data_IF_667030105301
#
_entry.id   IF_667030105301
#
_cell.length_a   1.000
_cell.length_b   1.000
_cell.length_c   1.000
_cell.angle_alpha   90.00
_cell.angle_beta   90.00
_cell.angle_gamma   90.00
#
_symmetry.space_group_name_H-M   'P 1'
#
loop_
_entity.id
_entity.type
_entity.pdbx_description
1 polymer ?
#
# COMPACT_ATOMS: atom_id res chain seq x y z
N UNK A 1 20.72 -15.09 -19.09
CA UNK A 1 20.74 -16.23 -17.97
C UNK A 1 18.90 -16.70 -17.82
N UNK A 2 18.23 -16.13 -18.87
CA UNK A 2 16.67 -16.55 -19.08
C UNK A 2 15.57 -16.63 -17.77
N UNK A 3 16.29 -15.58 -16.68
CA UNK A 3 15.60 -15.25 -15.77
C UNK A 3 14.82 -14.96 -15.77
N UNK A 4 13.32 -14.74 -15.54
CA UNK A 4 11.71 -13.81 -15.74
C UNK A 4 12.13 -12.87 -14.69
N UNK A 5 11.39 -11.75 -14.91
CA UNK A 5 11.24 -10.38 -14.19
C UNK A 5 10.07 -9.99 -14.30
N UNK A 6 9.79 -8.90 -12.66
CA UNK A 6 8.42 -9.09 -12.90
C UNK A 6 7.88 -7.40 -13.68
N UNK A 7 8.67 -6.94 -14.87
CA UNK A 7 8.38 -6.61 -15.89
C UNK A 7 9.29 -6.36 -16.59
N UNK A 8 9.26 -5.67 -17.76
CA UNK A 8 10.10 -4.98 -18.67
C UNK A 8 10.94 -3.54 -18.81
N UNK A 9 10.31 -3.06 -17.49
CA UNK A 9 11.32 -1.98 -17.01
C UNK A 9 12.52 -1.87 -16.44
N UNK A 10 14.10 -1.66 -16.87
CA UNK A 10 14.98 -1.54 -16.25
C UNK A 10 15.46 -1.64 -15.49
N UNK A 11 14.25 -1.50 -14.32
CA UNK A 11 14.64 -1.83 -12.54
C UNK A 11 13.55 -2.88 -12.40
N UNK A 12 12.79 -3.34 -13.10
CA UNK A 12 12.28 -5.00 -12.49
C UNK A 12 13.12 -5.77 -11.84
N UNK A 13 12.63 -6.53 -10.79
CA UNK A 13 12.68 -7.03 -9.69
C UNK A 13 12.86 -8.82 -10.63
N UNK A 14 13.86 -9.77 -10.05
CA UNK A 14 13.54 -10.96 -10.46
C UNK A 14 12.47 -11.78 -10.15
N UNK A 15 11.86 -12.68 -11.03
CA UNK A 15 10.62 -13.42 -10.15
C UNK A 15 11.29 -14.81 -9.40
N UNK A 16 11.02 -14.62 -7.70
CA UNK A 16 11.40 -15.26 -7.45
C UNK A 16 10.74 -16.26 -6.13
N UNK A 17 11.53 -17.14 -5.94
CA UNK A 17 10.85 -17.74 -5.19
C UNK A 17 11.03 -17.36 -3.48
N UNK A 18 10.13 -18.37 -2.33
CA UNK A 18 10.16 -17.52 -1.19
C UNK A 18 11.36 -18.52 -0.57
N UNK A 19 12.26 -19.30 -1.55
CA UNK A 19 14.16 -19.34 -0.88
C UNK A 19 14.96 -18.80 -2.29
N UNK A 20 14.58 -17.63 -2.98
CA UNK A 20 15.37 -17.10 -3.38
C UNK A 20 15.88 -17.66 -4.50
N UNK A 21 15.16 -18.55 -5.46
CA UNK A 21 15.18 -19.67 -6.57
C UNK A 21 14.46 -18.79 -7.60
N UNK A 22 15.07 -18.16 -8.78
CA UNK A 22 14.75 -17.44 -9.44
C UNK A 22 13.93 -18.87 -10.72
N UNK A 23 13.03 -18.20 -11.88
CA UNK A 23 12.29 -18.98 -12.85
C UNK A 23 13.61 -19.97 -13.62
N UNK A 24 14.78 -20.19 -13.21
CA UNK A 24 16.13 -20.77 -13.87
C UNK A 24 16.27 -21.88 -12.85
N UNK A 25 15.50 -23.49 -12.85
CA UNK A 25 16.19 -24.28 -11.65
C UNK A 25 17.66 -23.99 -11.21
N UNK A 26 17.92 -24.01 -10.19
CA UNK A 26 19.67 -24.18 -9.32
C UNK A 26 20.05 -22.75 -9.38
N UNK A 27 19.11 -21.62 -10.07
CA UNK A 27 19.91 -20.10 -10.08
C UNK A 27 19.07 -19.48 -9.09
N UNK A 28 19.95 -19.13 -7.49
CA UNK A 28 19.15 -18.37 -6.87
C UNK A 28 19.98 -16.99 -7.03
N UNK A 29 19.24 -15.79 -6.42
CA UNK A 29 19.27 -14.27 -6.63
C UNK A 29 18.87 -14.01 -5.21
N UNK A 30 20.13 -13.02 -4.89
CA UNK A 30 19.91 -12.19 -3.55
C UNK A 30 20.69 -11.05 -3.17
N UNK A 31 19.86 -10.19 -2.12
CA UNK A 31 20.97 -9.38 -1.93
C UNK A 31 19.93 -8.03 -2.52
N UNK A 32 20.59 -7.34 -3.06
CA UNK A 32 20.59 -5.76 -4.05
C UNK A 32 20.12 -6.52 -5.09
N UNK A 33 20.23 -7.11 -5.88
CA UNK A 33 19.80 -7.93 -6.84
C UNK A 33 18.07 -8.49 -6.79
N UNK A 34 17.79 -8.67 -5.61
CA UNK A 34 16.71 -9.18 -5.18
C UNK A 34 15.88 -8.28 -4.67
N UNK A 35 16.03 -6.93 -4.91
CA UNK A 35 15.34 -5.82 -4.22
C UNK A 35 15.78 -5.63 -2.53
N UNK A 36 16.72 -5.98 -2.31
CA UNK A 36 17.39 -5.99 -0.05
C UNK A 36 18.63 -5.25 -0.82
N UNK A 37 18.56 -4.01 -0.28
CA UNK A 37 20.10 -2.95 -0.66
C UNK A 37 20.98 -3.19 0.96
N UNK A 38 20.55 -4.06 1.56
CA UNK A 38 20.82 -3.89 3.01
C UNK A 38 22.20 -5.24 3.48
N UNK A 39 23.09 -5.15 3.17
CA UNK A 39 23.89 -5.82 3.23
C UNK A 39 23.69 -7.02 4.78
N UNK A 40 23.38 -6.89 5.20
CA UNK A 40 22.72 -7.44 6.77
C UNK A 40 21.94 -8.68 6.14
N UNK A 41 20.80 -8.17 5.27
CA UNK A 41 19.90 -9.02 5.16
C UNK A 41 20.13 -9.78 3.72
N UNK A 42 21.39 -8.84 2.44
CA UNK A 42 21.90 -10.44 1.58
C UNK A 42 22.59 -11.22 2.78
N UNK A 43 23.59 -11.15 3.59
CA UNK A 43 24.33 -12.39 4.12
C UNK A 43 22.94 -13.10 4.94
N UNK A 44 21.61 -12.89 5.37
CA UNK A 44 21.12 -13.77 5.74
C UNK A 44 20.45 -14.40 4.79
N UNK A 45 19.66 -13.83 3.58
CA UNK A 45 19.31 -14.17 2.22
C UNK A 45 20.23 -15.36 2.07
N UNK A 46 22.18 -15.02 1.78
CA UNK A 46 22.96 -15.91 1.34
C UNK A 46 23.07 -17.03 2.57
N UNK A 47 22.91 -16.92 3.34
CA UNK A 47 22.79 -18.23 4.40
C UNK A 47 21.46 -19.23 4.33
N UNK A 48 20.15 -18.84 4.38
CA UNK A 48 19.05 -19.31 3.93
C UNK A 48 19.14 -20.12 2.19
N UNK A 49 19.95 -19.43 1.60
CA UNK A 49 19.87 -20.24 0.55
C UNK A 49 20.90 -21.53 0.30
N UNK A 50 22.09 -21.11 0.91
CA UNK A 50 23.11 -22.52 1.02
C UNK A 50 22.63 -23.55 2.33
N UNK A 51 21.45 -23.34 3.28
CA UNK A 51 21.03 -24.55 4.27
C UNK A 51 19.75 -24.92 3.02
N UNK A 52 18.99 -23.93 2.01
CA UNK A 52 17.99 -25.36 1.35
C UNK A 52 18.69 -25.66 0.18
N UNK A 53 19.16 -25.58 -0.52
CA UNK A 53 20.87 -25.96 -1.15
C UNK A 53 21.00 -27.32 -0.35
N UNK A 54 21.18 -27.26 1.16
CA UNK A 54 22.13 -28.58 1.79
C UNK A 54 20.94 -29.44 2.47
N UNK A 55 19.61 -28.75 1.90
CA UNK A 55 18.55 -29.75 2.29
C UNK A 55 18.03 -29.15 3.86
N UNK A 56 18.52 -28.58 4.61
CA UNK A 56 17.80 -27.92 5.62
C UNK A 56 16.78 -27.08 5.86
N UNK A 57 15.93 -27.43 6.47
CA UNK A 57 14.63 -26.39 6.96
C UNK A 57 14.68 -25.57 7.77
N UNK A 58 15.01 -24.39 7.57
CA UNK A 58 15.40 -23.14 8.47
C UNK A 58 14.46 -22.34 8.08
N UNK A 59 13.40 -21.12 9.03
CA UNK A 59 12.79 -20.39 9.39
C UNK A 59 13.71 -19.28 8.86
N UNK A 60 13.16 -18.49 8.05
CA UNK A 60 13.49 -17.44 7.00
C UNK A 60 13.94 -16.16 8.43
N UNK A 61 15.12 -15.92 7.83
CA UNK A 61 15.85 -15.06 9.06
C UNK A 61 14.97 -13.81 9.66
N UNK A 62 13.97 -12.90 9.07
CA UNK A 62 13.04 -12.31 9.17
C UNK A 62 11.66 -12.34 10.31
N UNK A 63 12.46 -13.89 10.77
CA UNK A 63 10.63 -14.47 10.91
C UNK A 63 10.71 -14.19 12.22
N UNK A 64 11.66 -13.96 13.44
CA UNK A 64 11.68 -12.81 14.92
C UNK A 64 11.14 -11.67 13.95
N UNK A 65 11.33 -11.10 13.27
CA UNK A 65 11.36 -9.52 13.24
C UNK A 65 9.22 -9.37 13.04
N UNK A 66 9.20 -10.21 12.60
CA UNK A 66 8.23 -10.44 11.81
C UNK A 66 7.00 -11.07 13.61
N UNK A 67 7.27 -12.08 13.99
CA UNK A 67 6.33 -12.23 14.77
C UNK A 67 6.51 -11.55 16.42
N UNK A 68 7.89 -9.91 16.42
CA UNK A 68 7.66 -9.26 17.15
C UNK A 68 6.63 -8.16 17.01
N UNK A 69 6.22 -7.88 15.45
CA UNK A 69 5.44 -7.21 15.19
C UNK A 69 4.35 -7.71 15.52
N UNK A 70 3.92 -8.72 15.17
CA UNK A 70 2.74 -9.86 15.16
C UNK A 70 2.24 -9.71 16.57
N UNK A 71 2.98 -9.89 17.78
CA UNK A 71 3.06 -9.72 19.33
C UNK A 71 1.52 -9.53 20.17
N UNK A 72 1.21 -8.55 19.21
CA UNK A 72 -0.24 -7.91 19.50
C UNK A 72 -1.37 -8.83 19.26
N UNK A 73 -0.80 -9.90 18.31
CA UNK A 73 -2.18 -10.92 18.23
C UNK A 73 -1.80 -12.11 18.15
N UNK A 74 -1.58 -12.64 19.79
CA UNK A 74 -1.14 -13.70 20.23
C UNK A 74 -1.92 -15.46 19.56
N UNK A 75 -1.15 -16.21 19.61
CA UNK A 75 -1.45 -17.89 19.02
C UNK A 75 -1.65 -17.76 17.58
N UNK A 76 -1.61 -16.53 16.84
CA UNK A 76 -1.53 -16.69 15.17
C UNK A 76 -0.09 -16.81 14.63
N UNK A 77 -0.26 -17.92 13.39
CA UNK A 77 1.35 -17.89 13.04
C UNK A 77 1.65 -16.82 12.16
N UNK A 78 3.08 -16.33 11.61
CA UNK A 78 3.47 -15.57 11.12
C UNK A 78 2.72 -15.37 9.95
N UNK A 79 2.97 -16.81 9.08
CA UNK A 79 2.69 -17.23 7.91
C UNK A 79 1.39 -16.76 7.45
N UNK A 80 0.46 -17.53 8.53
CA UNK A 80 -0.94 -16.80 8.18
C UNK A 80 -1.42 -15.99 8.42
N UNK A 81 -1.12 -15.02 9.49
CA UNK A 81 -1.32 -13.37 9.19
C UNK A 81 -0.84 -12.83 8.39
N UNK A 82 0.18 -12.90 7.15
CA UNK A 82 0.79 -12.78 6.23
C UNK A 82 -0.38 -12.69 4.64
N UNK A 83 -0.29 -14.25 4.80
CA UNK A 83 -1.47 -14.33 3.38
C UNK A 83 -2.95 -13.83 3.95
N UNK A 84 -3.30 -13.65 5.22
CA UNK A 84 -4.90 -13.00 5.50
C UNK A 84 -4.74 -11.22 5.11
N UNK A 85 -3.47 -10.88 5.60
CA UNK A 85 -3.28 -9.48 5.09
C UNK A 85 -3.43 -9.26 3.57
N UNK A 86 -2.63 -10.10 2.89
CA UNK A 86 -2.70 -10.05 1.80
C UNK A 86 -3.81 -9.99 0.86
N UNK A 87 -4.38 -11.17 1.34
CA UNK A 87 -5.81 -11.71 0.68
C UNK A 87 -6.88 -10.65 0.77
N UNK A 88 -6.63 -9.78 1.94
CA UNK A 88 -7.48 -8.87 2.50
C UNK A 88 -7.43 -7.81 1.80
N UNK A 89 -6.13 -7.34 1.26
CA UNK A 89 -5.79 -5.63 0.92
C UNK A 89 -5.68 -5.79 -0.11
N UNK A 90 -6.71 -5.84 -1.54
CA UNK A 90 -6.32 -5.55 -2.58
C UNK A 90 -4.91 -5.06 -2.91
N UNK A 91 -4.41 -3.78 -2.46
CA UNK A 91 -3.35 -2.84 -2.83
C UNK A 91 -1.79 -3.54 -2.91
N UNK A 92 -2.19 -4.60 -1.97
CA UNK A 92 -0.85 -5.89 -1.15
C UNK A 92 -0.68 -7.10 -2.22
N UNK A 93 -2.23 -7.21 -2.77
CA UNK A 93 -2.21 -8.61 -3.37
C UNK A 93 -1.03 -9.01 -4.48
N UNK A 94 -0.50 -8.22 -5.41
CA UNK A 94 0.27 -8.27 -6.11
C UNK A 94 1.66 -8.15 -5.33
N UNK A 95 2.03 -8.51 -4.34
CA UNK A 95 3.30 -8.76 -4.18
C UNK A 95 3.76 -9.72 -4.08
N UNK A 96 5.56 -10.42 -4.70
CA UNK A 96 5.91 -11.54 -4.19
C UNK A 96 5.62 -11.88 -2.67
N UNK A 97 5.59 -13.42 -1.90
CA UNK A 97 5.93 -13.14 -1.09
C UNK A 97 7.39 -12.36 -0.05
N UNK A 98 8.41 -12.68 -0.82
CA UNK A 98 9.80 -11.90 -0.06
C UNK A 98 9.18 -10.50 0.11
N UNK A 99 8.67 -9.54 -1.14
CA UNK A 99 8.24 -8.60 -0.88
C UNK A 99 7.32 -7.88 0.29
N UNK A 100 6.73 -8.59 0.36
CA UNK A 100 5.52 -8.76 1.07
C UNK A 100 5.74 -8.56 2.60
N UNK A 101 7.29 -9.79 3.13
CA UNK A 101 7.48 -9.59 4.36
C UNK A 101 8.59 -8.75 4.37
N UNK A 102 9.15 -8.08 3.45
CA UNK A 102 10.00 -6.68 3.94
C UNK A 102 9.38 -5.64 4.23
N UNK A 103 8.04 -4.91 3.47
CA UNK A 103 7.09 -4.85 3.51
C UNK A 103 5.98 -4.67 5.27
N UNK A 104 5.93 -5.90 5.39
CA UNK A 104 5.40 -5.41 6.86
C UNK A 104 6.71 -5.19 7.96
N UNK A 105 7.98 -5.37 7.55
CA UNK A 105 8.69 -5.30 8.03
C UNK A 105 9.14 -3.90 8.71
N UNK A 106 8.65 -2.57 7.65
CA UNK A 106 8.48 -1.77 7.44
C UNK A 106 7.44 -1.00 8.16
N UNK A 107 6.15 -1.83 8.57
CA UNK A 107 4.99 -1.38 8.72
C UNK A 107 4.57 -1.71 10.17
N UNK A 108 3.26 -1.05 11.03
CA UNK A 108 3.27 -1.19 12.34
C UNK A 108 1.49 -1.77 12.08
N UNK A 109 1.29 -2.38 13.35
CA UNK A 109 0.80 -3.21 13.12
C UNK A 109 -0.18 -2.47 14.63
N UNK A 110 -1.60 -1.98 14.25
CA UNK A 110 -2.42 -1.45 15.46
C UNK A 110 -3.87 -2.09 15.52
N UNK A 111 -3.97 -2.66 16.49
CA UNK A 111 -5.34 -2.71 16.64
C UNK A 111 -6.16 -1.39 17.78
N UNK A 112 -7.26 -1.29 16.99
CA UNK A 112 -8.08 -0.32 17.89
C UNK A 112 -9.15 -0.77 17.96
N UNK A 113 -9.84 0.05 19.09
CA UNK A 113 -11.15 -0.08 19.97
C UNK A 113 -12.19 0.47 18.88
N UNK A 114 -13.51 0.38 19.34
CA UNK A 114 -14.32 1.72 18.89
C UNK A 114 -14.53 2.81 19.40
N UNK A 115 -14.71 3.82 18.88
CA UNK A 115 -14.46 5.06 19.41
C UNK A 115 -12.58 5.71 19.01
N UNK A 116 -12.04 4.63 18.89
CA UNK A 116 -10.70 5.11 18.92
C UNK A 116 -10.47 5.76 17.70
N UNK A 117 -9.48 7.28 18.15
CA UNK A 117 -9.03 8.27 16.99
C UNK A 117 -7.99 6.90 16.53
N UNK A 118 -7.46 7.31 15.24
CA UNK A 118 -6.62 6.79 14.07
C UNK A 118 -5.68 8.17 13.91
N UNK A 119 -6.25 9.15 13.06
CA UNK A 119 -5.50 10.30 13.62
C UNK A 119 -6.22 11.40 13.34
N UNK A 120 -6.07 12.46 13.24
CA UNK A 120 -6.91 13.57 13.39
C UNK A 120 -6.62 14.85 12.49
N UNK A 121 -7.82 15.51 11.47
CA UNK A 121 -7.40 16.59 10.86
C UNK A 121 -6.49 17.44 10.87
N UNK A 122 -5.65 17.85 10.10
CA UNK A 122 -4.42 19.09 10.34
C UNK A 122 -2.99 17.87 10.72
N UNK A 123 -3.16 17.15 11.60
CA UNK A 123 -2.15 16.04 11.82
C UNK A 123 -0.84 15.74 10.61
N UNK A 124 0.29 16.18 11.15
CA UNK A 124 1.40 15.82 10.38
C UNK A 124 1.99 14.44 10.17
N UNK A 125 1.70 13.26 9.57
CA UNK A 125 1.66 12.71 9.49
C UNK A 125 1.90 12.23 7.89
N UNK A 126 2.64 10.29 7.99
CA UNK A 126 3.39 10.62 6.54
C UNK A 126 3.41 9.30 6.52
N UNK A 127 2.17 8.64 6.92
CA UNK A 127 1.77 7.03 6.30
C UNK A 127 0.82 6.91 5.74
N UNK A 128 -0.04 5.67 5.19
CA UNK A 128 -1.09 5.19 4.17
C UNK A 128 -1.34 3.74 5.57
N UNK A 129 -2.53 3.65 6.13
CA UNK A 129 -3.28 2.84 6.39
C UNK A 129 -3.80 2.09 5.56
N UNK A 130 -4.06 0.76 5.68
CA UNK A 130 -4.41 -0.76 5.41
C UNK A 130 -5.76 -1.23 6.26
N UNK A 131 -6.52 -1.38 5.89
CA UNK A 131 -7.82 -2.12 6.83
C UNK A 131 -7.98 -3.41 6.67
N UNK A 132 -7.66 -4.31 7.52
CA UNK A 132 -7.52 -6.07 7.36
C UNK A 132 -8.62 -6.38 7.80
N UNK A 133 -8.72 -5.58 8.54
CA UNK A 133 -10.67 -6.44 9.62
C UNK A 133 -10.87 -5.21 9.83
N UNK A 134 -12.17 -4.52 10.08
CA UNK A 134 -13.15 -3.76 11.16
C UNK A 134 -13.44 -2.36 10.15
N UNK A 135 -13.74 -1.47 10.52
CA UNK A 135 -14.58 -0.29 9.98
C UNK A 135 -13.94 0.74 10.61
N UNK A 136 -13.89 1.96 9.55
CA UNK A 136 -13.46 3.27 10.55
C UNK A 136 -14.40 4.29 9.53
N UNK A 137 -15.05 5.30 10.11
CA UNK A 137 -15.33 6.46 10.06
C UNK A 137 -14.40 7.48 9.40
N UNK A 138 -14.43 7.95 8.22
CA UNK A 138 -13.53 9.38 8.11
C UNK A 138 -14.58 10.57 7.70
N UNK A 139 -14.31 11.34 8.85
CA UNK A 139 -15.26 12.95 9.03
C UNK A 139 -14.64 13.44 7.99
N UNK A 140 -15.68 13.96 6.94
CA UNK A 140 -15.05 14.45 5.96
C UNK A 140 -15.42 16.06 6.22
N UNK A 141 -16.55 16.82 6.95
CA UNK A 141 -17.04 18.09 7.31
C UNK A 141 -16.69 18.09 8.73
N UNK A 142 -15.50 19.18 8.92
CA UNK A 142 -15.17 19.92 10.55
C UNK A 142 -16.43 19.54 11.51
N UNK A 143 -17.62 20.54 10.07
CA UNK A 143 -18.28 21.29 11.50
C UNK A 143 -19.83 20.22 11.67
N UNK A 144 -19.72 19.10 11.02
CA UNK A 144 -20.77 17.92 11.14
C UNK A 144 -20.05 16.47 11.61
N UNK A 145 -20.25 16.19 12.84
CA UNK A 145 -19.66 15.02 12.74
C UNK A 145 -20.53 13.49 12.56
N UNK A 146 -21.71 13.89 11.68
CA UNK A 146 -22.45 12.77 11.28
C UNK A 146 -21.90 12.89 9.90
N UNK A 147 -21.25 13.03 8.90
CA UNK A 147 -21.38 13.83 7.73
C UNK A 147 -20.18 12.83 7.68
N UNK A 148 -19.95 11.31 8.00
CA UNK A 148 -18.83 10.56 7.81
C UNK A 148 -19.34 9.51 6.43
N UNK A 149 -17.65 9.22 5.77
CA UNK A 149 -17.47 8.23 4.73
C UNK A 149 -16.96 7.14 5.86
N UNK A 150 -18.01 6.02 5.31
CA UNK A 150 -17.79 4.52 5.92
C UNK A 150 -16.46 3.98 5.09
N UNK A 151 -15.56 3.11 5.89
CA UNK A 151 -14.28 2.68 5.14
C UNK A 151 -14.61 1.09 5.71
N UNK A 152 -14.01 -0.07 4.69
CA UNK A 152 -14.54 -1.25 5.49
C UNK A 152 -13.12 -2.06 5.04
N UNK A 153 -13.05 -2.94 5.43
CA UNK A 153 -12.02 -4.61 4.90
C UNK A 153 -12.01 -4.48 4.02
N UNK A 154 -10.15 -4.13 3.40
CA UNK A 154 -9.51 -4.41 2.20
C UNK A 154 -9.63 -2.92 1.84
N UNK A 155 -10.34 -1.77 2.19
CA UNK A 155 -10.25 -0.18 2.38
C UNK A 155 -8.33 0.10 2.21
N UNK A 156 -7.77 1.43 1.97
CA UNK A 156 -6.72 2.10 2.77
C UNK A 156 -6.76 3.54 3.08
N UNK A 157 -6.36 4.55 3.50
CA UNK A 157 -6.74 5.62 3.90
C UNK A 157 -5.41 6.42 4.47
N UNK A 158 -5.87 7.69 4.56
CA UNK A 158 -4.17 8.39 4.63
C UNK A 158 -3.50 8.97 3.55
N UNK A 159 -3.79 8.26 2.11
CA UNK A 159 -2.69 8.08 1.25
C UNK A 159 -2.78 10.04 0.51
N UNK A 160 -3.79 10.55 1.14
CA UNK A 160 -4.17 12.32 0.59
C UNK A 160 -2.58 12.74 1.08
N UNK A 161 -2.52 12.64 1.90
CA UNK A 161 -0.78 13.53 2.79
C UNK A 161 0.39 12.55 2.14
N UNK A 162 0.03 11.30 1.13
CA UNK A 162 1.63 10.97 0.67
C UNK A 162 1.62 11.61 -0.52
N UNK A 163 0.41 11.32 -1.50
CA UNK A 163 0.57 12.18 -2.67
C UNK A 163 0.36 14.04 -2.88
N UNK A 164 -0.13 14.36 -1.79
CA UNK A 164 0.14 15.99 -1.81
C UNK A 164 1.24 16.31 -0.86
N UNK A 165 1.81 15.52 -0.50
CA UNK A 165 2.64 15.96 0.79
C UNK A 165 1.95 16.92 2.31
N UNK A 166 1.07 17.05 2.58
CA UNK A 166 0.37 18.01 3.33
C UNK A 166 -0.62 17.40 4.55
N UNK A 167 -0.80 18.18 5.20
CA UNK A 167 -1.69 17.16 6.49
C UNK A 167 -2.68 16.94 6.36
N UNK A 168 -3.14 16.17 7.14
CA UNK A 168 -4.15 14.88 7.55
C UNK A 168 -5.61 15.97 7.03
N UNK A 169 -6.27 15.64 5.87
CA UNK A 169 -7.52 16.21 5.34
C UNK A 169 -8.80 15.77 6.16
N UNK A 170 -8.69 15.03 7.04
CA UNK A 170 -9.73 14.60 7.56
C UNK A 170 -9.56 13.59 8.96
N UNK A 171 -10.57 13.86 10.41
CA UNK A 171 -10.08 12.65 11.08
C UNK A 171 -10.92 10.84 10.84
N UNK A 172 -10.39 10.31 11.29
CA UNK A 172 -10.59 8.89 11.32
C UNK A 172 -10.58 8.26 12.37
N UNK A 173 -11.97 7.87 12.77
CA UNK A 173 -12.03 7.30 13.82
C UNK A 173 -12.61 5.82 13.94
N UNK A 174 -12.23 4.51 14.51
CA UNK A 174 -12.50 2.95 14.44
C UNK A 174 -14.07 3.36 14.87
N UNK A 175 -14.83 2.78 13.53
CA UNK A 175 -16.12 2.63 13.91
C UNK A 175 -16.55 1.18 14.52
N UNK A 176 -16.14 0.21 14.83
CA UNK A 176 -15.79 -0.94 15.71
C UNK A 176 -13.97 -1.63 16.16
N UNK A 177 -14.32 -2.59 16.48
CA UNK A 177 -12.83 -3.40 16.38
C UNK A 177 -12.21 -3.07 15.15
N UNK A 178 -11.35 -3.05 15.11
CA UNK A 178 -10.20 -2.92 13.79
C UNK A 178 -8.85 -3.43 14.30
N UNK A 179 -8.38 -4.02 13.13
CA UNK A 179 -7.08 -4.21 12.94
C UNK A 179 -6.17 -3.83 11.77
N UNK A 180 -5.39 -2.39 11.91
CA UNK A 180 -4.98 -1.73 10.41
C UNK A 180 -3.35 -2.02 10.38
N UNK A 181 -3.07 -2.23 8.86
CA UNK A 181 -1.68 -1.54 8.74
C UNK A 181 -1.41 -0.09 8.54
N UNK A 182 -0.37 0.35 9.53
CA UNK A 182 0.53 1.57 8.97
C UNK A 182 1.67 0.96 8.38
N UNK A 183 1.61 1.49 6.95
CA UNK A 183 2.39 1.71 6.36
C UNK A 183 3.47 3.01 6.24
N UNK A 184 4.80 3.55 6.43
CA UNK A 184 5.15 4.72 5.82
C UNK A 184 5.04 4.99 4.62
N UNK A 185 5.43 6.41 4.33
CA UNK A 185 5.86 6.47 2.94
C UNK A 185 6.96 6.07 2.17
N UNK A 186 8.06 6.24 2.97
CA UNK A 186 8.74 5.14 1.88
C UNK A 186 8.81 3.70 1.55
N UNK A 187 7.68 2.77 2.40
CA UNK A 187 7.42 1.77 2.05
C UNK A 187 6.66 1.82 1.24
N UNK A 188 5.56 2.81 1.29
CA UNK A 188 4.89 3.05 0.14
C UNK A 188 4.96 3.47 -0.97
N UNK A 189 6.04 4.13 -1.14
CA UNK A 189 6.80 4.58 -2.57
C UNK A 189 7.61 3.80 -2.90
N UNK A 190 8.47 2.98 -2.39
CA UNK A 190 8.95 1.66 -2.64
C UNK A 190 7.83 0.60 -2.87
N UNK A 191 6.67 0.08 -2.95
CA UNK A 191 5.79 -0.44 -3.44
C UNK A 191 5.36 -0.24 -4.42
N UNK A 192 4.74 1.63 -4.74
CA UNK A 192 4.49 2.23 -6.34
C UNK A 192 5.44 2.02 -7.04
N UNK A 193 6.99 1.85 -6.92
CA UNK A 193 7.65 1.90 -7.96
C UNK A 193 8.33 0.43 -8.30
N UNK A 194 7.52 -0.98 -7.51
CA UNK A 194 8.15 -1.96 -7.49
C UNK A 194 7.37 -2.85 -7.90
N UNK A 195 5.66 -2.63 -8.00
CA UNK A 195 4.92 -3.36 -7.89
C UNK A 195 3.68 -2.90 -8.87
N UNK A 196 3.38 -3.68 -10.18
CA UNK A 196 3.09 -3.10 -10.87
C UNK A 196 1.55 -3.24 -11.22
N UNK A 197 0.62 -2.23 -11.40
CA UNK A 197 -0.77 -1.67 -11.16
C UNK A 197 -1.04 -1.00 -9.52
N UNK A 198 0.23 -1.34 -8.71
CA UNK A 198 0.03 -0.04 -7.34
C UNK A 198 -0.26 0.88 -6.76
N UNK A 199 0.54 1.79 -8.25
CA UNK A 199 0.39 3.08 -8.97
C UNK A 199 -1.47 3.54 -9.05
N UNK A 200 -1.67 2.53 -10.05
CA UNK A 200 -3.29 2.64 -10.88
C UNK A 200 -4.59 2.81 -9.31
N UNK A 201 -3.56 1.65 -8.11
CA UNK A 201 -5.30 1.86 -7.20
C UNK A 201 -5.07 2.69 -6.44
N UNK A 202 -3.75 3.18 -6.04
CA UNK A 202 -3.56 4.34 -4.93
C UNK A 202 -4.48 5.44 -6.32
N UNK A 203 -4.40 5.95 -7.58
CA UNK A 203 -4.70 7.04 -8.17
C UNK A 203 -6.28 6.99 -8.41
N UNK A 204 -6.24 5.66 -8.57
CA UNK A 204 -8.07 5.30 -8.69
C UNK A 204 -8.63 5.70 -7.93
N UNK A 205 -8.26 5.33 -6.34
CA UNK A 205 -8.78 5.98 -4.82
C UNK A 205 -8.92 7.36 -4.87
N UNK A 206 -7.67 8.06 -5.29
CA UNK A 206 -7.55 9.65 -4.96
C UNK A 206 -8.91 10.11 -5.49
N UNK A 207 -8.62 9.78 -6.65
CA UNK A 207 -9.84 10.34 -8.04
C UNK A 207 -11.36 10.56 -7.42
N UNK A 208 -11.47 8.97 -6.82
CA UNK A 208 -13.09 8.63 -6.61
C UNK A 208 -12.86 9.53 -5.69
N UNK A 209 -12.46 9.73 -4.50
CA UNK A 209 -12.32 10.18 -3.03
C UNK A 209 -12.63 11.63 -3.30
N UNK A 210 -11.65 12.77 -4.18
CA UNK A 210 -11.72 13.80 -4.43
C UNK A 210 -12.89 14.19 -5.63
N UNK A 211 -13.34 12.63 -5.98
CA UNK A 211 -14.76 13.28 -6.59
C UNK A 211 -15.81 13.97 -5.74
N UNK A 212 -15.59 12.01 -4.72
CA UNK A 212 -17.02 11.98 -3.62
C UNK A 212 -17.36 13.30 -2.40
N UNK A 213 -15.80 13.50 -2.31
CA UNK A 213 -15.37 14.80 -1.42
C UNK A 213 -15.78 16.03 -1.87
N UNK A 214 -15.85 16.13 -3.30
CA UNK A 214 -15.67 17.69 -3.61
C UNK A 214 -16.67 18.09 -4.62
N UNK A 215 -16.84 17.57 -5.19
CA UNK A 215 -17.84 17.72 -6.24
C UNK A 215 -19.06 17.00 -6.50
N UNK A 216 -19.25 15.82 -5.85
CA UNK A 216 -20.57 14.95 -6.00
C UNK A 216 -20.99 14.01 -4.78
N UNK A 217 -21.11 14.43 -3.40
CA UNK A 217 -21.47 13.56 -2.36
C UNK A 217 -22.31 12.39 -2.56
N UNK A 218 -23.63 12.95 -3.18
CA UNK A 218 -24.58 11.99 -3.26
C UNK A 218 -24.15 11.26 -4.63
N UNK A 219 -23.29 11.43 -5.34
CA UNK A 219 -23.46 10.32 -6.44
C UNK A 219 -23.72 9.12 -6.83
N UNK A 220 -24.14 8.29 -7.47
CA UNK A 220 -24.55 6.78 -7.88
C UNK A 220 -23.32 6.45 -8.02
N UNK A 221 -22.81 5.13 -6.90
CA UNK A 221 -21.69 4.68 -7.06
C UNK A 221 -21.30 4.04 -8.58
N UNK A 222 -22.29 3.64 -9.54
CA UNK A 222 -21.96 3.04 -11.16
C UNK A 222 -21.74 4.35 -11.29
N UNK A 223 -22.46 5.05 -11.62
CA UNK A 223 -21.38 6.52 -12.10
C UNK A 223 -20.45 6.89 -11.55
N UNK A 224 -20.35 7.02 -10.27
CA UNK A 224 -19.22 7.37 -9.76
C UNK A 224 -17.81 6.77 -10.48
N UNK A 225 -18.08 5.13 -10.54
CA UNK A 225 -17.13 4.46 -11.30
C UNK A 225 -16.56 4.54 -12.68
N UNK A 226 -18.07 5.11 -13.25
CA UNK A 226 -17.63 5.48 -14.80
C UNK A 226 -16.44 6.74 -15.15
N UNK A 227 -16.73 7.65 -14.41
CA UNK A 227 -16.26 8.89 -14.02
C UNK A 227 -14.76 8.55 -13.77
N UNK A 228 -14.37 7.29 -13.19
CA UNK A 228 -13.01 7.20 -12.19
C UNK A 228 -12.38 6.49 -13.17
N UNK A 229 -12.84 6.03 -14.04
CA UNK A 229 -12.22 4.78 -14.93
C UNK A 229 -12.09 5.27 -16.36
N UNK A 230 -12.97 6.65 -16.60
CA UNK A 230 -12.16 7.73 -17.82
C UNK A 230 -11.61 8.68 -17.54
N UNK A 231 -11.30 8.72 -15.94
CA UNK A 231 -10.36 10.48 -15.41
C UNK A 231 -9.28 9.53 -15.87
N UNK A 232 -8.18 10.40 -16.26
CA UNK A 232 -6.32 10.54 -16.26
C UNK A 232 -6.13 11.68 -14.96
N UNK A 233 -4.70 11.45 -15.03
CA UNK A 233 -4.05 12.22 -13.97
C UNK A 233 -2.67 12.64 -14.73
N UNK A 234 -2.60 14.04 -15.09
CA UNK A 234 -1.40 14.71 -15.32
C UNK A 234 -0.63 15.00 -14.97
N UNK A 235 0.31 15.16 -15.19
CA UNK A 235 1.32 16.08 -14.41
C UNK A 235 1.92 17.22 -14.73
N UNK A 236 1.56 18.52 -14.62
CA UNK A 236 2.21 19.47 -15.29
C UNK A 236 3.31 20.49 -14.57
N UNK A 237 4.00 20.92 -14.88
CA UNK A 237 5.38 21.72 -14.43
C UNK A 237 5.28 23.14 -14.26
N UNK A 238 5.86 23.62 -13.68
CA UNK A 238 5.38 25.05 -13.12
C UNK A 238 5.64 25.52 -14.64
N UNK A 239 4.75 26.08 -14.93
CA UNK A 239 4.98 27.39 -16.03
C UNK A 239 3.95 26.84 -17.27
N UNK A 240 3.93 25.36 -17.19
CA UNK A 240 2.27 24.83 -18.58
C UNK A 240 1.48 25.14 -17.78
N UNK A 241 0.74 24.90 -19.19
CA UNK A 241 -0.47 26.20 -19.71
C UNK A 241 -1.54 24.35 -19.79
N UNK A 242 -2.44 25.14 -19.13
CA UNK A 242 -3.75 23.45 -19.17
C UNK A 242 -4.50 23.61 -19.76
N UNK A 243 -5.47 25.22 -19.76
CA UNK A 243 -6.24 25.40 -20.34
C UNK A 243 -5.47 26.85 -21.10
N UNK A 244 -6.07 27.94 -22.18
CA UNK A 244 -6.14 28.90 -23.00
C UNK A 244 -7.27 29.61 -22.90
N UNK A 245 -7.72 31.06 -23.08
CA UNK A 245 -8.62 31.31 -22.98
C UNK A 245 -9.16 31.32 -24.53
N UNK A 246 -10.29 31.04 -24.88
CA UNK A 246 -10.95 30.34 -26.15
C UNK A 246 -10.51 29.09 -26.38
N UNK A 247 -9.89 27.92 -25.42
CA UNK A 247 -9.94 26.86 -26.10
C UNK A 247 -11.20 26.01 -25.91
N UNK A 248 -11.78 25.22 -26.67
CA UNK A 248 -13.01 23.80 -26.53
C UNK A 248 -12.64 23.03 -25.57
N UNK A 249 -13.23 23.07 -24.67
CA UNK A 249 -12.61 21.86 -23.85
C UNK A 249 -14.37 21.36 -22.73
N UNK A 250 -14.38 20.01 -23.49
CA UNK A 250 -15.12 19.35 -22.32
C UNK A 250 -14.93 18.20 -21.41
N UNK A 251 -13.21 19.29 -20.61
CA UNK A 251 -12.60 18.16 -19.84
C UNK A 251 -13.02 18.98 -18.59
N UNK A 252 -13.80 18.35 -17.46
CA UNK A 252 -13.48 18.98 -15.97
C UNK A 252 -12.18 18.94 -15.25
N UNK A 253 -11.77 19.72 -14.42
CA UNK A 253 -10.39 19.39 -14.24
C UNK A 253 -10.36 19.46 -12.61
N UNK A 254 -9.74 18.64 -11.55
CA UNK A 254 -9.43 18.84 -10.36
C UNK A 254 -8.08 18.70 -9.85
N UNK A 255 -7.99 19.75 -9.05
CA UNK A 255 -6.36 19.57 -8.61
C UNK A 255 -6.04 19.06 -7.31
N UNK A 256 -5.43 17.83 -7.56
CA UNK A 256 -5.02 16.88 -6.65
C UNK A 256 -3.84 17.33 -5.46
#
# INVERSE_FOLDING_TARGET
CGIKFTSDEPSALPELSERYESSVPGLYVVGALAGYPLIKLAMNQGYEVVETISGNEIPPADEPLLEEKFAALPGRKVNDLLREIQENVPLLSHMSALQFREFMIDSVIHLKKAGDVIFERNEYTNSVFSIVEGRVNVQINPEDENEVVELKKGSFFGEMGLIAGRRRTATVVAKRECFLVETPRRAMLKLISSVPGAKKVLDTAAIYRQIQTHLAPNIEKELLKEIVDSATIESLSAGDKLISEGDESDLSLIHI
#
